data_IF_152725811242
#
_entry.id   IF_152725811242
#
_cell.length_a   1.000
_cell.length_b   1.000
_cell.length_c   1.000
_cell.angle_alpha   90.00
_cell.angle_beta   90.00
_cell.angle_gamma   90.00
#
_symmetry.space_group_name_H-M   'P 1'
#
loop_
_entity.id
_entity.type
_entity.pdbx_description
1 polymer ?
#
# COMPACT_ATOMS: atom_id res chain seq x y z
N UNK A 1 36.21 -21.44 21.69
CA UNK A 1 35.77 -22.10 20.03
C UNK A 1 34.31 -23.13 20.59
N UNK A 2 33.32 -22.42 20.41
CA UNK A 2 32.32 -22.95 20.37
C UNK A 2 31.99 -24.63 19.22
N UNK A 3 31.44 -25.26 19.87
CA UNK A 3 30.79 -26.31 18.98
C UNK A 3 29.92 -25.87 17.56
N UNK A 4 30.11 -25.82 16.81
CA UNK A 4 29.20 -25.44 15.42
C UNK A 4 28.00 -26.75 15.75
N UNK A 5 26.88 -26.30 15.89
CA UNK A 5 25.55 -26.56 15.69
C UNK A 5 24.62 -27.04 14.14
N UNK A 6 24.64 -28.20 14.04
CA UNK A 6 23.99 -28.84 12.99
C UNK A 6 23.33 -28.98 12.46
N UNK A 7 22.14 -28.45 11.66
CA UNK A 7 20.54 -28.70 11.29
C UNK A 7 20.17 -29.46 10.48
N UNK A 8 19.40 -30.48 10.47
CA UNK A 8 18.82 -31.22 10.07
C UNK A 8 17.70 -30.56 8.75
N UNK A 9 18.31 -31.52 7.43
CA UNK A 9 17.80 -31.17 6.39
C UNK A 9 15.94 -30.39 6.55
N UNK A 10 15.40 -29.62 6.26
CA UNK A 10 14.11 -28.76 6.10
C UNK A 10 12.89 -30.27 6.09
N UNK A 11 13.30 -31.09 4.70
CA UNK A 11 13.05 -32.10 4.67
C UNK A 11 12.18 -33.12 5.68
N UNK A 12 13.23 -33.02 6.15
CA UNK A 12 13.81 -34.28 7.59
C UNK A 12 13.18 -34.18 9.08
N UNK A 13 12.53 -32.79 9.03
CA UNK A 13 12.03 -32.49 10.19
C UNK A 13 10.86 -32.57 10.53
N UNK A 14 10.23 -33.02 11.73
CA UNK A 14 9.41 -33.82 12.48
C UNK A 14 8.25 -32.34 12.48
N UNK A 15 7.35 -32.23 11.60
CA UNK A 15 6.74 -30.99 12.12
C UNK A 15 5.97 -31.03 13.44
N UNK A 16 5.28 -31.83 14.06
CA UNK A 16 4.59 -32.42 15.55
C UNK A 16 5.46 -32.43 16.58
N UNK A 17 6.74 -32.08 16.52
CA UNK A 17 7.60 -32.01 17.59
C UNK A 17 8.50 -30.33 17.49
N UNK A 18 7.60 -29.73 16.64
CA UNK A 18 8.09 -28.60 16.44
C UNK A 18 7.67 -27.58 17.45
N UNK A 19 7.95 -26.52 18.17
CA UNK A 19 7.52 -25.82 19.35
C UNK A 19 7.62 -24.17 18.72
N UNK A 20 7.06 -23.62 18.92
CA UNK A 20 6.98 -22.21 19.14
C UNK A 20 8.39 -21.76 19.89
N UNK A 21 8.91 -21.15 19.34
CA UNK A 21 9.69 -20.41 20.14
C UNK A 21 9.50 -18.72 19.62
N UNK A 22 9.33 -17.77 20.75
CA UNK A 22 9.37 -16.60 20.93
C UNK A 22 10.32 -16.07 20.70
N UNK A 23 10.53 -15.93 19.22
CA UNK A 23 11.54 -14.30 18.99
C UNK A 23 11.60 -13.55 20.42
N UNK A 24 13.10 -13.19 20.73
CA UNK A 24 13.41 -11.83 21.51
C UNK A 24 13.99 -11.22 21.24
N UNK A 25 13.83 -10.44 20.46
CA UNK A 25 14.88 -9.09 19.94
C UNK A 25 15.46 -7.92 20.88
N UNK A 26 16.28 -8.11 21.78
CA UNK A 26 16.60 -6.98 22.32
C UNK A 26 17.43 -5.58 21.72
N UNK A 27 16.62 -4.49 21.96
CA UNK A 27 17.74 -3.54 21.57
C UNK A 27 17.26 -2.68 22.67
N UNK A 28 18.33 -1.43 22.61
CA UNK A 28 18.14 -0.03 23.61
C UNK A 28 16.72 0.94 22.58
N UNK A 29 15.93 1.58 23.14
CA UNK A 29 14.83 2.57 22.91
C UNK A 29 15.54 3.86 23.33
N UNK A 30 15.80 4.92 22.45
CA UNK A 30 16.62 5.70 22.47
C UNK A 30 15.55 6.50 21.24
N UNK A 31 15.20 7.68 22.10
CA UNK A 31 15.09 8.71 21.04
C UNK A 31 15.44 10.46 21.37
N UNK A 32 15.23 11.43 20.38
CA UNK A 32 15.75 12.71 20.59
C UNK A 32 17.39 12.93 20.75
N UNK A 33 17.99 13.37 21.63
CA UNK A 33 19.26 13.59 21.59
C UNK A 33 20.15 12.18 21.94
N UNK A 34 19.80 11.43 23.01
CA UNK A 34 20.42 10.25 23.19
C UNK A 34 20.30 9.11 21.97
N UNK A 35 19.48 8.90 20.77
CA UNK A 35 19.40 8.39 19.69
C UNK A 35 20.76 9.25 18.42
N UNK A 36 20.75 10.45 18.71
CA UNK A 36 21.13 11.08 18.05
C UNK A 36 22.80 11.01 18.51
N UNK A 37 23.11 10.66 19.73
CA UNK A 37 24.49 10.48 20.36
C UNK A 37 24.58 9.07 20.23
N UNK A 38 23.89 7.94 20.38
CA UNK A 38 23.75 6.50 19.97
C UNK A 38 24.18 6.37 18.35
N UNK A 39 23.79 7.11 18.04
CA UNK A 39 23.76 7.19 15.96
C UNK A 39 25.64 7.44 15.75
N UNK A 40 26.03 8.97 16.43
CA UNK A 40 27.24 9.09 16.11
C UNK A 40 27.76 8.00 16.72
N UNK A 41 27.86 7.22 17.63
CA UNK A 41 28.77 6.36 18.33
C UNK A 41 29.15 5.17 17.73
N UNK A 42 27.48 4.33 17.04
CA UNK A 42 27.69 3.61 16.34
C UNK A 42 28.17 3.46 14.62
N UNK A 43 28.11 5.26 14.27
CA UNK A 43 29.69 5.64 13.07
C UNK A 43 30.72 5.12 13.37
N UNK A 44 31.20 6.14 14.75
CA UNK A 44 32.89 5.83 14.65
C UNK A 44 33.24 4.67 14.29
N UNK A 45 34.76 4.76 14.10
CA UNK A 45 35.70 3.82 13.47
C UNK A 45 35.65 3.21 15.09
N UNK A 46 35.67 2.01 14.76
CA UNK A 46 36.03 0.17 15.52
C UNK A 46 34.90 0.66 16.65
N UNK A 47 34.32 1.79 17.31
CA UNK A 47 33.85 1.56 18.51
C UNK A 47 32.14 0.92 18.31
N UNK A 48 31.82 1.80 16.52
CA UNK A 48 30.45 1.21 16.36
C UNK A 48 30.26 -0.09 15.74
N UNK A 49 31.62 -1.10 15.16
CA UNK A 49 31.87 -2.34 14.98
C UNK A 49 31.42 -3.36 15.89
N UNK A 50 32.53 -2.80 17.56
CA UNK A 50 32.14 -3.70 18.52
C UNK A 50 30.83 -3.55 18.78
N UNK A 51 30.10 -2.69 19.22
CA UNK A 51 28.62 -2.38 19.51
C UNK A 51 27.63 -2.85 18.61
N UNK A 52 27.64 -3.07 17.32
CA UNK A 52 26.96 -3.89 16.20
C UNK A 52 26.82 -5.63 16.17
N UNK A 53 28.59 -5.43 16.90
CA UNK A 53 29.00 -7.13 17.17
C UNK A 53 28.15 -7.90 18.26
N UNK A 54 28.38 -7.28 19.30
CA UNK A 54 27.63 -7.65 20.47
C UNK A 54 26.05 -7.31 20.39
N UNK A 55 25.64 -6.55 19.63
CA UNK A 55 23.98 -6.22 19.85
C UNK A 55 23.54 -7.64 18.31
N UNK A 56 24.52 -8.24 17.36
CA UNK A 56 23.99 -9.10 17.31
C UNK A 56 24.54 -10.45 17.38
N UNK A 57 25.48 -10.80 18.58
CA UNK A 57 25.60 -12.01 19.62
C UNK A 57 24.53 -12.05 20.48
N UNK A 58 24.25 -10.88 20.62
CA UNK A 58 23.23 -10.91 21.69
C UNK A 58 21.85 -11.04 21.58
N UNK A 59 21.11 -11.11 20.24
CA UNK A 59 20.24 -11.68 19.08
C UNK A 59 20.19 -13.03 18.81
N UNK A 60 21.26 -13.45 18.96
CA UNK A 60 21.21 -14.84 17.91
C UNK A 60 22.01 -15.05 16.06
N UNK A 61 21.65 -13.80 16.07
CA UNK A 61 22.49 -13.87 14.84
C UNK A 61 23.30 -14.26 14.15
N UNK A 62 24.64 -13.90 15.27
CA UNK A 62 25.78 -14.85 15.12
C UNK A 62 25.71 -16.06 15.11
N UNK A 63 25.24 -16.81 16.02
CA UNK A 63 25.15 -18.35 16.39
C UNK A 63 24.46 -18.87 15.27
N UNK A 64 23.40 -18.15 14.00
CA UNK A 64 22.93 -18.61 13.01
C UNK A 64 23.95 -18.74 11.96
N UNK A 65 24.05 -17.37 11.78
CA UNK A 65 25.27 -16.69 10.41
C UNK A 65 26.39 -17.50 10.77
N UNK A 66 27.14 -17.52 12.04
CA UNK A 66 28.55 -17.97 11.69
C UNK A 66 28.91 -19.91 12.61
N UNK A 67 27.56 -19.97 13.43
CA UNK A 67 27.76 -21.07 14.22
C UNK A 67 26.85 -22.36 14.04
N UNK A 68 25.73 -21.99 13.07
CA UNK A 68 24.86 -23.30 12.46
C UNK A 68 25.36 -23.45 11.34
N UNK A 69 25.37 -24.50 10.78
CA UNK A 69 25.74 -26.04 9.82
C UNK A 69 24.46 -25.85 9.04
N UNK A 70 23.98 -24.90 8.08
CA UNK A 70 22.81 -25.42 7.21
C UNK A 70 23.27 -25.68 5.61
N UNK A 71 22.22 -26.96 5.74
CA UNK A 71 22.55 -28.18 4.73
C UNK A 71 21.67 -27.74 3.24
N UNK A 72 20.92 -26.64 3.44
CA UNK A 72 20.29 -26.58 1.94
C UNK A 72 21.20 -25.47 1.02
N UNK A 73 20.85 -25.77 -0.04
CA UNK A 73 21.75 -24.64 -0.98
C UNK A 73 20.79 -23.09 -1.03
N UNK A 74 21.59 -22.01 -1.09
CA UNK A 74 20.89 -20.36 -1.08
C UNK A 74 20.27 -20.47 -2.38
N UNK A 75 18.51 -20.00 -1.44
CA UNK A 75 17.21 -19.72 -2.96
C UNK A 75 17.73 -18.28 -2.55
N UNK A 76 18.19 -17.44 -3.82
CA UNK A 76 18.35 -15.80 -3.51
C UNK A 76 16.84 -14.72 -4.53
N UNK A 77 16.24 -15.99 -5.31
CA UNK A 77 14.98 -15.83 -5.41
C UNK A 77 13.63 -16.83 -5.20
N UNK A 78 13.12 -15.75 -4.99
CA UNK A 78 11.31 -17.09 -4.87
C UNK A 78 11.44 -17.88 -6.29
N UNK A 79 11.48 -19.20 -5.89
CA UNK A 79 11.35 -20.28 -7.24
C UNK A 79 10.10 -21.04 -6.60
N UNK A 80 9.47 -20.43 -7.59
CA UNK A 80 7.79 -21.38 -7.41
C UNK A 80 8.05 -22.60 -8.19
N UNK A 81 7.01 -23.74 -7.93
CA UNK A 81 6.60 -24.80 -8.95
C UNK A 81 6.16 -24.63 -9.51
N UNK A 82 5.45 -25.42 -10.61
CA UNK A 82 4.46 -25.53 -11.39
C UNK A 82 3.28 -25.84 -10.61
N UNK A 83 2.49 -24.45 -10.37
CA UNK A 83 1.05 -25.11 -9.96
C UNK A 83 -0.30 -25.51 -10.40
N UNK A 84 -1.29 -25.52 -9.62
CA UNK A 84 -2.34 -26.26 -10.37
C UNK A 84 -3.19 -25.10 -10.56
N UNK A 85 -4.03 -25.08 -11.73
CA UNK A 85 -5.19 -23.96 -12.99
C UNK A 85 -6.01 -23.66 -11.28
N UNK A 86 -5.83 -22.47 -10.96
CA UNK A 86 -7.10 -22.03 -9.72
C UNK A 86 -8.88 -22.24 -10.35
N UNK A 87 -9.13 -22.93 -9.80
CA UNK A 87 -10.50 -22.85 -10.36
C UNK A 87 -11.60 -21.93 -10.10
N UNK A 88 -12.61 -22.00 -11.32
CA UNK A 88 -13.54 -20.47 -10.95
C UNK A 88 -12.57 -19.25 -11.39
N UNK A 89 -11.89 -19.20 -11.91
CA UNK A 89 -11.08 -17.45 -12.23
C UNK A 89 -11.64 -17.31 -13.89
N UNK A 90 -11.43 -15.98 -14.23
CA UNK A 90 -10.83 -15.64 -15.40
C UNK A 90 -9.80 -15.49 -15.56
N UNK A 91 -8.96 -16.82 -16.58
CA UNK A 91 -7.61 -15.76 -17.29
C UNK A 91 -7.21 -15.08 -17.65
N UNK A 92 -6.48 -14.22 -17.25
CA UNK A 92 -5.96 -12.48 -18.45
C UNK A 92 -4.64 -13.44 -19.26
N UNK A 93 -4.87 -12.78 -20.42
CA UNK A 93 -3.05 -13.04 -21.42
C UNK A 93 -2.20 -11.93 -20.35
N UNK A 94 -1.03 -12.18 -20.16
CA UNK A 94 -0.25 -11.45 -19.43
C UNK A 94 0.41 -10.55 -19.95
N UNK A 95 0.49 -10.19 -21.37
CA UNK A 95 0.76 -9.37 -22.24
C UNK A 95 -0.30 -8.55 -22.70
N UNK A 96 -1.47 -8.84 -22.04
CA UNK A 96 -3.34 -8.30 -23.09
C UNK A 96 -2.75 -5.87 -22.58
N UNK A 97 -3.48 -5.70 -23.14
CA UNK A 97 -3.42 -3.80 -22.74
C UNK A 97 -4.35 -4.28 -21.51
N UNK A 98 -3.63 -2.98 -20.74
CA UNK A 98 -4.65 -2.84 -19.66
C UNK A 98 -5.93 -2.29 -19.93
N UNK A 99 -6.81 -1.71 -20.83
CA UNK A 99 -8.03 -1.25 -21.30
C UNK A 99 -8.81 -2.73 -21.38
N UNK A 100 -8.17 -3.72 -22.34
CA UNK A 100 -8.84 -5.13 -21.98
C UNK A 100 -8.97 -5.78 -20.95
N UNK A 101 -7.82 -5.44 -19.93
CA UNK A 101 -7.82 -6.45 -18.60
C UNK A 101 -8.95 -5.96 -17.74
N UNK A 102 -9.37 -4.40 -17.69
CA UNK A 102 -10.02 -3.71 -17.08
C UNK A 102 -11.68 -4.00 -17.24
N UNK A 103 -11.91 -4.51 -18.57
CA UNK A 103 -12.78 -4.43 -19.21
C UNK A 103 -13.20 -5.93 -19.10
N UNK A 104 -12.70 -6.71 -19.02
CA UNK A 104 -12.55 -8.60 -17.92
C UNK A 104 -13.30 -8.29 -16.80
N UNK A 105 -12.28 -7.86 -16.32
CA UNK A 105 -12.23 -7.16 -14.60
C UNK A 105 -13.93 -6.93 -14.09
N UNK A 106 -14.24 -5.86 -15.04
CA UNK A 106 -15.61 -5.13 -14.81
C UNK A 106 -16.73 -6.24 -15.03
N UNK A 107 -16.26 -7.06 -16.19
CA UNK A 107 -17.32 -8.45 -16.22
C UNK A 107 -17.73 -9.22 -14.75
N UNK A 108 -16.56 -9.79 -13.77
CA UNK A 108 -16.39 -10.55 -12.86
C UNK A 108 -16.57 -9.94 -11.82
N UNK A 109 -17.27 -8.68 -11.65
CA UNK A 109 -18.10 -8.03 -10.39
C UNK A 109 -19.60 -8.09 -10.63
N UNK A 110 -19.82 -8.27 -9.47
CA UNK A 110 -20.96 -8.33 -9.21
C UNK A 110 -22.11 -6.70 -9.93
N UNK A 111 -23.22 -7.01 -10.26
CA UNK A 111 -23.96 -5.58 -10.56
C UNK A 111 -23.72 -4.44 -9.86
N UNK A 112 -23.71 -3.55 -10.37
CA UNK A 112 -23.81 -1.90 -10.07
C UNK A 112 -24.74 -1.37 -9.51
N UNK A 113 -25.09 -0.95 -8.71
CA UNK A 113 -26.60 -0.28 -8.43
C UNK A 113 -26.34 0.95 -7.71
N UNK A 114 -26.63 2.21 -8.73
CA UNK A 114 -26.43 3.45 -8.23
C UNK A 114 -27.11 4.09 -7.02
N UNK A 115 -28.24 3.62 -7.05
CA UNK A 115 -29.51 3.55 -6.53
C UNK A 115 -28.98 3.03 -5.10
N UNK A 116 -28.30 2.26 -4.34
CA UNK A 116 -27.97 2.13 -3.00
C UNK A 116 -26.97 3.23 -2.08
N UNK A 117 -26.89 4.62 -2.72
CA UNK A 117 -26.26 5.83 -2.90
C UNK A 117 -26.81 6.87 -2.08
N UNK A 118 -28.18 6.80 -3.31
CA UNK A 118 -29.04 8.24 -3.25
C UNK A 118 -30.92 7.73 -2.54
N UNK A 119 -30.66 6.55 -2.57
CA UNK A 119 -32.31 6.63 -1.70
C UNK A 119 -32.46 6.82 -0.37
N UNK A 120 -33.04 7.95 -0.16
CA UNK A 120 -33.50 8.12 1.52
C UNK A 120 -34.83 7.31 1.79
N UNK A 121 -35.39 6.60 0.83
CA UNK A 121 -36.54 6.38 0.89
C UNK A 121 -36.86 5.36 2.03
N UNK A 122 -36.12 4.94 2.92
CA UNK A 122 -36.19 3.68 3.66
C UNK A 122 -36.21 3.74 5.21
N UNK A 123 -36.05 5.52 5.69
CA UNK A 123 -36.74 5.08 7.41
C UNK A 123 -34.88 4.88 7.73
N UNK A 124 -34.60 3.71 7.66
CA UNK A 124 -33.19 3.31 8.16
C UNK A 124 -32.04 4.22 8.17
N UNK A 125 -31.47 4.41 9.28
CA UNK A 125 -30.09 5.18 9.33
C UNK A 125 -28.98 4.76 8.37
N UNK A 126 -28.36 6.19 7.63
CA UNK A 126 -27.29 5.58 6.58
C UNK A 126 -26.18 5.17 7.03
N UNK A 127 -25.92 4.19 7.12
CA UNK A 127 -24.61 3.47 7.03
C UNK A 127 -23.64 4.27 6.16
N UNK A 128 -22.88 4.83 7.09
CA UNK A 128 -21.21 5.18 6.45
C UNK A 128 -20.43 4.07 5.63
N UNK A 129 -20.49 4.89 4.34
CA UNK A 129 -19.81 3.40 3.37
C UNK A 129 -18.76 4.23 2.57
N UNK A 130 -17.16 4.30 1.96
CA UNK A 130 -16.25 4.74 1.50
C UNK A 130 -16.68 4.75 -0.11
N UNK A 131 -16.19 5.55 -0.64
CA UNK A 131 -16.78 5.68 -2.38
C UNK A 131 -15.56 4.72 -3.37
N UNK A 132 -16.39 4.03 -3.99
CA UNK A 132 -15.44 3.29 -4.74
C UNK A 132 -15.52 3.97 -6.04
N UNK A 133 -14.44 3.12 -7.44
CA UNK A 133 -14.20 3.67 -8.30
C UNK A 133 -15.32 3.41 -9.74
N UNK A 134 -15.98 2.57 -9.15
CA UNK A 134 -17.45 2.12 -10.08
C UNK A 134 -18.57 3.51 -9.61
N UNK A 135 -18.32 4.28 -8.49
CA UNK A 135 -19.18 5.42 -8.38
C UNK A 135 -18.99 6.94 -9.03
N UNK A 136 -17.50 7.16 -9.00
CA UNK A 136 -17.06 8.37 -9.49
C UNK A 136 -16.84 8.15 -10.96
N UNK A 137 -16.83 6.74 -11.52
CA UNK A 137 -16.79 6.64 -13.23
C UNK A 137 -18.43 6.34 -13.65
N UNK A 138 -19.13 6.50 -12.57
CA UNK A 138 -20.69 6.58 -12.46
C UNK A 138 -20.96 7.99 -12.73
N UNK A 139 -20.69 8.75 -12.28
CA UNK A 139 -20.69 9.91 -11.77
C UNK A 139 -20.52 10.87 -12.93
N UNK A 140 -19.40 10.76 -13.36
CA UNK A 140 -18.50 11.40 -14.70
C UNK A 140 -19.19 11.17 -15.78
N UNK A 141 -19.66 9.97 -16.25
CA UNK A 141 -20.37 9.74 -17.30
C UNK A 141 -22.04 10.08 -17.12
N UNK A 142 -22.26 10.31 -15.99
CA UNK A 142 -24.06 10.94 -15.63
C UNK A 142 -23.94 12.08 -15.58
N UNK A 143 -22.57 12.53 -15.89
CA UNK A 143 -22.43 14.33 -15.57
C UNK A 143 -23.02 15.21 -14.58
N UNK A 144 -22.94 14.14 -13.33
CA UNK A 144 -23.08 14.65 -11.87
C UNK A 144 -22.12 15.57 -11.55
N UNK A 145 -20.55 15.28 -11.50
CA UNK A 145 -19.59 15.99 -11.42
C UNK A 145 -18.54 15.49 -12.54
N UNK A 146 -17.23 16.37 -12.50
CA UNK A 146 -16.02 15.98 -13.83
C UNK A 146 -14.90 15.80 -12.64
N UNK A 147 -13.99 15.04 -13.08
CA UNK A 147 -12.94 15.11 -12.75
C UNK A 147 -12.49 16.39 -12.33
N UNK A 148 -12.38 17.19 -13.12
CA UNK A 148 -11.66 18.59 -12.35
C UNK A 148 -12.39 19.00 -11.19
N UNK A 149 -13.71 18.94 -11.29
CA UNK A 149 -14.30 19.37 -9.74
C UNK A 149 -14.06 18.72 -8.52
N UNK A 150 -13.57 17.13 -8.80
CA UNK A 150 -13.01 16.30 -7.96
C UNK A 150 -11.57 16.39 -7.23
N UNK A 151 -11.08 17.07 -8.61
CA UNK A 151 -9.31 17.28 -8.07
C UNK A 151 -9.61 18.98 -7.26
N UNK A 152 -10.10 19.82 -7.92
CA UNK A 152 -10.74 21.23 -7.18
C UNK A 152 -10.48 21.19 -5.31
N UNK A 153 -11.77 19.84 -5.57
CA UNK A 153 -12.22 19.63 -4.00
C UNK A 153 -10.94 18.83 -3.04
N UNK A 154 -10.16 17.91 -4.00
CA UNK A 154 -9.37 17.33 -3.21
C UNK A 154 -8.00 18.26 -2.93
N UNK A 155 -7.97 19.15 -3.48
CA UNK A 155 -6.38 19.97 -3.56
C UNK A 155 -7.34 21.19 -2.60
N UNK A 156 -8.33 21.71 -2.48
CA UNK A 156 -8.60 22.33 -1.40
C UNK A 156 -8.57 21.86 -0.10
N UNK A 157 -8.90 20.13 -0.07
CA UNK A 157 -8.76 19.26 1.34
C UNK A 157 -7.42 19.76 1.58
N UNK A 158 -6.56 19.48 0.30
CA UNK A 158 -5.07 19.51 1.03
C UNK A 158 -4.78 20.51 1.54
N UNK A 159 -4.98 21.83 0.86
CA UNK A 159 -4.46 23.22 1.21
C UNK A 159 -5.01 23.42 2.52
N UNK A 160 -6.24 23.25 2.94
CA UNK A 160 -6.80 23.09 4.72
C UNK A 160 -6.17 22.10 5.42
N UNK A 161 -5.80 21.05 5.11
CA UNK A 161 -5.49 19.86 5.08
C UNK A 161 -3.48 20.36 5.94
N UNK A 162 -2.47 21.01 5.15
CA UNK A 162 -1.83 21.60 5.25
C UNK A 162 -1.41 22.62 5.97
N UNK A 163 -2.07 23.26 6.06
CA UNK A 163 -2.59 24.95 7.05
C UNK A 163 -2.75 24.48 8.42
N UNK A 164 -3.17 23.25 8.70
CA UNK A 164 -3.32 22.63 10.07
C UNK A 164 -2.66 22.06 10.77
N UNK A 165 -1.85 20.59 9.72
CA UNK A 165 -1.24 19.71 10.55
C UNK A 165 -0.04 19.97 9.86
N UNK A 166 0.97 20.70 9.35
CA UNK A 166 2.60 20.92 8.88
C UNK A 166 3.11 19.57 9.47
N UNK A 167 3.38 19.14 10.72
CA UNK A 167 4.07 18.56 11.39
C UNK A 167 3.72 16.81 10.91
N UNK A 168 2.75 16.72 10.17
CA UNK A 168 1.82 15.20 10.15
C UNK A 168 1.67 15.54 8.48
N UNK A 169 2.18 16.02 7.62
CA UNK A 169 1.45 16.00 6.34
C UNK A 169 0.91 14.68 5.36
N UNK A 170 -0.07 14.42 4.45
CA UNK A 170 -0.63 13.20 4.15
C UNK A 170 0.51 13.10 2.95
N UNK A 171 0.94 13.62 1.86
CA UNK A 171 1.46 13.61 1.15
C UNK A 171 2.89 14.40 1.28
N UNK A 172 3.92 13.77 1.40
CA UNK A 172 5.13 14.44 0.91
C UNK A 172 5.74 15.45 -0.27
N UNK A 173 5.32 14.84 -1.46
CA UNK A 173 5.50 16.00 -2.67
C UNK A 173 3.97 16.21 -3.13
N UNK A 174 3.42 17.38 -3.45
CA UNK A 174 2.42 17.87 -3.95
C UNK A 174 2.11 19.00 -4.89
N UNK A 175 2.07 18.39 -6.33
CA UNK A 175 1.90 19.57 -6.79
C UNK A 175 0.30 19.58 -7.54
N UNK A 176 -0.36 21.06 -7.12
CA UNK A 176 -1.42 20.71 -7.83
C UNK A 176 -1.90 21.26 -9.07
N UNK A 177 -0.76 21.87 -9.53
CA UNK A 177 -0.77 22.24 -11.29
C UNK A 177 -1.11 21.68 -11.96
N UNK A 178 -0.47 20.28 -12.16
CA UNK A 178 0.20 18.74 -12.47
C UNK A 178 -1.39 18.35 -12.60
N UNK A 179 -1.84 18.49 -11.15
CA UNK A 179 -3.10 17.29 -10.61
C UNK A 179 -4.16 18.01 -11.33
N UNK A 180 -4.56 19.56 -11.66
CA UNK A 180 -4.95 20.24 -12.40
C UNK A 180 -5.36 19.92 -13.58
N UNK A 181 -4.27 19.66 -14.61
CA UNK A 181 -3.43 19.50 -15.48
C UNK A 181 -4.33 17.90 -16.63
N UNK A 182 -3.63 17.43 -15.34
CA UNK A 182 -4.44 15.89 -15.65
C UNK A 182 -6.05 15.61 -15.57
N UNK A 183 -6.64 16.63 -14.79
CA UNK A 183 -7.99 16.34 -14.47
C UNK A 183 -8.76 16.88 -15.64
N UNK A 184 -8.39 18.25 -16.21
CA UNK A 184 -8.73 18.90 -17.31
C UNK A 184 -8.64 17.85 -18.63
N UNK A 185 -7.12 17.10 -18.41
CA UNK A 185 -7.59 16.24 -19.74
C UNK A 185 -8.23 14.97 -20.04
N UNK A 186 -8.79 14.64 -18.72
CA UNK A 186 -9.91 13.53 -18.14
C UNK A 186 -11.18 13.97 -18.01
N UNK A 187 -11.55 15.14 -17.91
CA UNK A 187 -12.86 16.41 -18.11
C UNK A 187 -12.89 16.02 -19.61
N UNK A 188 -12.17 16.54 -20.63
CA UNK A 188 -12.14 16.56 -21.74
C UNK A 188 -12.69 15.62 -22.79
N UNK A 189 -12.18 14.63 -21.87
CA UNK A 189 -12.05 13.03 -22.61
C UNK A 189 -13.80 12.76 -22.07
N UNK A 190 -14.46 12.59 -21.22
CA UNK A 190 -15.18 12.46 -20.60
C UNK A 190 -16.44 13.44 -21.61
N UNK A 191 -16.23 14.76 -21.89
CA UNK A 191 -17.18 15.35 -22.61
C UNK A 191 -17.10 14.96 -24.14
N UNK A 192 -15.63 14.24 -24.48
CA UNK A 192 -15.96 14.29 -25.97
C UNK A 192 -16.28 12.44 -26.28
N UNK A 193 -16.65 11.97 -25.27
CA UNK A 193 -17.08 11.19 -25.23
C UNK A 193 -16.26 9.74 -25.50
N UNK A 194 -15.33 9.63 -25.49
CA UNK A 194 -13.88 8.98 -25.76
C UNK A 194 -13.32 8.88 -24.55
N UNK A 195 -14.00 7.34 -24.56
CA UNK A 195 -13.67 7.01 -22.80
C UNK A 195 -12.62 5.35 -23.25
N UNK A 196 -11.15 6.37 -22.23
CA UNK A 196 -10.26 5.72 -22.04
C UNK A 196 -10.67 5.52 -20.68
N UNK A 197 -11.48 4.20 -20.64
CA UNK A 197 -11.89 3.18 -19.65
C UNK A 197 -12.34 3.73 -18.00
N UNK A 198 -12.84 2.93 -17.04
CA UNK A 198 -13.09 3.53 -15.92
C UNK A 198 -11.85 4.04 -14.75
N UNK A 199 -10.79 3.54 -15.53
CA UNK A 199 -9.31 4.29 -14.79
C UNK A 199 -9.16 5.57 -15.36
N UNK A 200 -9.70 6.53 -14.69
CA UNK A 200 -8.92 7.89 -15.24
C UNK A 200 -8.35 7.58 -14.33
N UNK A 201 -6.28 7.81 -15.15
CA UNK A 201 -5.10 8.39 -14.55
C UNK A 201 -5.35 9.70 -13.72
N UNK A 202 -6.29 9.07 -12.64
CA UNK A 202 -5.22 10.00 -11.44
C UNK A 202 -5.03 9.63 -10.94
N UNK A 203 -3.15 10.39 -11.87
CA UNK A 203 -1.87 9.92 -10.63
C UNK A 203 -2.08 10.17 -9.29
N UNK A 204 -2.89 10.33 -8.57
CA UNK A 204 -2.45 10.98 -7.73
C UNK A 204 -1.46 10.48 -6.49
N UNK A 205 -1.16 9.55 -6.88
CA UNK A 205 0.02 9.01 -5.81
C UNK A 205 1.00 7.91 -6.77
N UNK A 206 1.15 8.52 -8.18
CA UNK A 206 1.99 8.09 -8.70
C UNK A 206 3.56 8.20 -8.82
N UNK A 207 4.08 8.45 -7.72
CA UNK A 207 5.86 8.79 -7.84
C UNK A 207 6.63 8.33 -7.00
N UNK A 208 5.77 7.03 -6.19
CA UNK A 208 6.49 6.05 -5.11
C UNK A 208 6.28 5.01 -4.60
N UNK A 209 5.14 4.05 -5.74
CA UNK A 209 4.92 2.66 -6.01
C UNK A 209 5.02 1.83 -6.99
N UNK A 210 6.74 1.41 -7.09
CA UNK A 210 7.29 1.06 -7.70
C UNK A 210 6.90 -0.80 -6.97
N UNK A 211 5.72 -1.27 -7.90
CA UNK A 211 5.60 -2.77 -7.31
C UNK A 211 4.41 -2.62 -6.35
N UNK A 212 3.02 -3.50 -6.58
CA UNK A 212 1.89 -4.05 -5.52
C UNK A 212 1.09 -2.43 -5.27
N UNK A 213 -0.27 -2.37 -5.75
CA UNK A 213 -1.71 -2.12 -5.15
C UNK A 213 -2.41 -0.96 -5.03
N UNK A 214 -2.59 -0.56 -6.18
CA UNK A 214 -3.08 0.97 -6.28
C UNK A 214 -4.35 1.23 -4.93
N UNK A 215 -3.99 1.96 -3.89
CA UNK A 215 -4.61 2.06 -2.68
C UNK A 215 -5.47 3.90 -2.80
N UNK A 216 -6.41 4.19 -3.34
CA UNK A 216 -7.07 5.35 -3.57
C UNK A 216 -8.00 5.54 -1.95
N UNK A 217 -7.47 6.67 -1.35
CA UNK A 217 -7.75 7.28 -0.21
C UNK A 217 -9.53 7.79 -0.16
N UNK A 218 -10.08 7.96 -0.44
CA UNK A 218 -11.41 9.28 -0.07
C UNK A 218 -11.31 9.65 1.13
N UNK A 219 -10.66 11.16 1.00
CA UNK A 219 -10.82 12.18 2.42
C UNK A 219 -12.34 11.97 2.44
N UNK A 220 -13.11 12.16 3.29
CA UNK A 220 -14.76 12.28 3.49
C UNK A 220 -14.87 13.77 4.15
N UNK A 221 -14.84 14.41 3.43
CA UNK A 221 -15.47 15.82 3.76
C UNK A 221 -16.92 16.18 4.70
N UNK A 222 -16.44 16.32 5.81
CA UNK A 222 -17.84 16.75 6.52
C UNK A 222 -18.33 18.08 6.60
N UNK A 223 -19.54 18.24 6.06
CA UNK A 223 -20.46 19.46 5.93
C UNK A 223 -20.25 19.96 7.37
N UNK A 224 -19.76 20.77 8.16
CA UNK A 224 -20.12 21.44 9.19
C UNK A 224 -20.65 22.17 8.97
N UNK A 225 -22.44 22.04 8.96
CA UNK A 225 -23.44 23.17 9.28
C UNK A 225 -23.41 24.15 10.13
N UNK A 226 -22.62 25.02 10.06
CA UNK A 226 -23.28 26.23 10.92
C UNK A 226 -24.60 26.36 11.43
N UNK A 227 -25.45 26.33 12.54
CA UNK A 227 -26.29 26.86 13.07
C UNK A 227 -26.25 27.30 14.91
N UNK A 228 -26.19 28.64 14.74
CA UNK A 228 -26.62 29.24 15.87
C UNK A 228 -26.09 29.01 17.50
#
# INVERSE_FOLDING_TARGET
>A
MGKKQIMLPANEVDLTAVKYMPEKIEAPHLTGFWFKLFVKVMEAPVIGSLIASHLKEKNGITEILNYTVIPEVPMFIPQFPLQEPEPGVVCLEEDGKPEERVALALKCLPHYDPTCRWSSDSGEPFQFRYWKIRDYGYAYRSKLTTPSMVAEHFISAMEVFNSKQQSAPLLISFDPEEVRRQAAASTQRFEEGILLLMCIKLDLVRTYICNSQFVFFPLSLQHTASNI
#
